data_IF_714916782367
#
_entry.id   IF_714916782367
#
_cell.length_a   1.000
_cell.length_b   1.000
_cell.length_c   1.000
_cell.angle_alpha   90.00
_cell.angle_beta   90.00
_cell.angle_gamma   90.00
#
_symmetry.space_group_name_H-M   'P 1'
#
loop_
_entity.id
_entity.type
_entity.pdbx_description
1 polymer ?
2 non-polymer ?
3 non-polymer ?
4 water ?
#
# COMPACT_ATOMS: atom_id res chain seq x y z
N UNK A 2 1.15 -27.58 -12.36
CA UNK A 2 1.09 -26.17 -12.01
C UNK A 2 1.05 -25.28 -13.25
N UNK A 4 -0.60 -25.28 -15.81
CA UNK A 4 -1.93 -25.01 -16.36
C UNK A 4 -2.70 -23.96 -15.56
N UNK A 5 -2.24 -23.62 -14.36
CA UNK A 5 -2.90 -22.57 -13.57
C UNK A 5 -2.72 -21.24 -14.28
N UNK A 6 -3.79 -20.45 -14.46
CA UNK A 6 -3.64 -19.19 -15.21
C UNK A 6 -2.59 -18.25 -14.64
N UNK A 7 -2.42 -18.23 -13.31
CA UNK A 7 -1.39 -17.38 -12.73
C UNK A 7 0.00 -17.87 -13.09
N UNK A 8 0.20 -19.19 -13.09
CA UNK A 8 1.49 -19.74 -13.49
C UNK A 8 1.72 -19.54 -14.98
N UNK A 9 0.66 -19.58 -15.78
CA UNK A 9 0.79 -19.31 -17.21
C UNK A 9 1.26 -17.88 -17.45
N UNK A 10 0.78 -16.94 -16.64
CA UNK A 10 1.19 -15.54 -16.79
C UNK A 10 2.63 -15.36 -16.38
N UNK A 11 3.04 -15.95 -15.27
CA UNK A 11 4.43 -15.86 -14.82
C UNK A 11 5.37 -16.61 -15.74
N UNK A 12 4.87 -17.58 -16.51
CA UNK A 12 5.71 -18.37 -17.40
C UNK A 12 6.17 -17.59 -18.62
N UNK A 13 5.56 -16.44 -18.91
CA UNK A 13 5.98 -15.62 -20.05
C UNK A 13 7.34 -14.97 -19.83
N UNK A 14 7.84 -14.94 -18.60
CA UNK A 14 9.08 -14.27 -18.26
C UNK A 14 10.18 -15.29 -18.00
N UNK A 15 11.41 -14.89 -18.26
CA UNK A 15 12.60 -15.69 -17.92
C UNK A 15 13.19 -15.25 -16.59
N UNK A 16 12.34 -15.13 -15.58
CA UNK A 16 12.72 -14.66 -14.25
C UNK A 16 12.48 -15.74 -13.21
N UNK A 17 12.70 -16.99 -13.59
CA UNK A 17 12.45 -18.12 -12.71
C UNK A 17 13.75 -18.60 -12.07
N UNK A 18 13.66 -19.01 -10.80
CA UNK A 18 14.77 -19.59 -10.07
C UNK A 18 14.26 -20.79 -9.30
N UNK A 19 15.19 -21.51 -8.66
CA UNK A 19 14.86 -22.57 -7.72
C UNK A 19 15.48 -22.22 -6.38
N UNK A 20 14.93 -22.79 -5.32
CA UNK A 20 15.37 -22.45 -3.98
C UNK A 20 15.50 -23.70 -3.11
N UNK A 21 16.41 -23.63 -2.16
CA UNK A 21 16.61 -24.68 -1.17
C UNK A 21 16.57 -24.06 0.22
N UNK A 22 16.07 -24.84 1.19
CA UNK A 22 15.92 -24.37 2.56
C UNK A 22 17.23 -24.58 3.30
N UNK A 23 18.03 -23.53 3.41
CA UNK A 23 19.27 -23.56 4.18
C UNK A 23 18.95 -23.03 5.57
N UNK A 24 18.80 -23.93 6.55
CA UNK A 24 18.40 -23.60 7.92
C UNK A 24 17.01 -22.99 7.87
N UNK A 25 16.82 -21.74 8.28
CA UNK A 25 15.50 -21.13 8.33
C UNK A 25 15.33 -20.04 7.26
N UNK A 26 16.21 -20.00 6.27
CA UNK A 26 16.07 -19.12 5.13
C UNK A 26 15.96 -19.95 3.86
N UNK A 27 15.58 -19.29 2.77
CA UNK A 27 15.36 -19.94 1.48
C UNK A 27 16.22 -19.25 0.43
N UNK A 28 17.29 -19.92 0.03
CA UNK A 28 18.31 -19.33 -0.84
C UNK A 28 17.93 -19.62 -2.29
N UNK A 29 17.80 -18.62 -3.15
CA UNK A 29 17.53 -18.88 -4.56
C UNK A 29 18.78 -19.31 -5.31
N UNK A 30 18.56 -20.14 -6.34
CA UNK A 30 19.65 -20.72 -7.10
C UNK A 30 19.38 -20.57 -8.60
N UNK A 31 20.46 -20.46 -9.35
CA UNK A 31 20.39 -20.47 -10.81
C UNK A 31 19.96 -21.85 -11.27
N UNK A 32 18.82 -21.99 -11.96
CA UNK A 32 18.35 -23.33 -12.35
C UNK A 32 19.15 -23.95 -13.48
N UNK A 33 20.12 -23.25 -14.04
CA UNK A 33 20.91 -23.75 -15.16
C UNK A 33 22.25 -24.34 -14.72
N UNK A 34 23.02 -23.60 -13.92
CA UNK A 34 24.30 -24.08 -13.43
C UNK A 34 24.25 -24.55 -11.98
N UNK A 35 23.19 -24.23 -11.24
CA UNK A 35 23.06 -24.67 -9.87
C UNK A 35 23.79 -23.84 -8.84
N UNK A 36 24.35 -22.70 -9.23
CA UNK A 36 25.02 -21.83 -8.28
C UNK A 36 24.02 -20.85 -7.65
N UNK A 37 24.46 -20.19 -6.59
CA UNK A 37 23.60 -19.23 -5.90
C UNK A 37 23.28 -18.06 -6.82
N UNK A 38 21.99 -17.77 -6.96
CA UNK A 38 21.51 -16.74 -7.87
C UNK A 38 21.29 -15.42 -7.13
N UNK A 39 21.43 -14.33 -7.86
CA UNK A 39 21.17 -12.99 -7.34
C UNK A 39 19.83 -12.48 -7.87
N UNK A 40 19.08 -11.79 -7.01
CA UNK A 40 17.78 -11.26 -7.39
C UNK A 40 17.88 -10.01 -8.26
N UNK A 41 19.08 -9.55 -8.59
CA UNK A 41 19.27 -8.37 -9.41
C UNK A 41 20.07 -8.64 -10.68
N UNK A 42 20.53 -9.87 -10.91
CA UNK A 42 21.23 -10.23 -12.13
C UNK A 42 20.32 -11.10 -12.98
N UNK A 43 19.76 -10.58 -14.08
CA UNK A 43 18.80 -11.38 -14.85
C UNK A 43 19.38 -12.65 -15.46
N UNK A 44 20.68 -12.66 -15.77
CA UNK A 44 21.30 -13.85 -16.35
C UNK A 44 21.51 -14.97 -15.35
N UNK A 45 21.22 -14.73 -14.06
CA UNK A 45 21.24 -15.79 -13.06
C UNK A 45 19.92 -16.54 -12.97
N UNK A 46 18.93 -16.17 -13.78
CA UNK A 46 17.62 -16.79 -13.79
C UNK A 46 17.48 -17.65 -15.04
N UNK A 47 16.26 -18.16 -15.27
CA UNK A 47 15.95 -18.92 -16.46
C UNK A 47 14.45 -18.92 -16.66
N UNK A 48 14.03 -19.55 -17.76
CA UNK A 48 12.60 -19.65 -18.00
C UNK A 48 12.03 -20.78 -17.13
N UNK A 49 10.71 -21.00 -17.23
CA UNK A 49 10.07 -21.97 -16.35
C UNK A 49 10.55 -23.39 -16.66
N UNK A 50 10.91 -23.67 -17.92
CA UNK A 50 11.35 -25.02 -18.27
C UNK A 50 12.74 -25.32 -17.73
N UNK A 51 13.64 -24.32 -17.74
CA UNK A 51 14.94 -24.51 -17.10
C UNK A 51 14.80 -24.58 -15.59
N UNK A 52 13.83 -23.87 -15.02
CA UNK A 52 13.58 -23.97 -13.58
C UNK A 52 12.97 -25.33 -13.24
N UNK A 53 12.04 -25.81 -14.07
CA UNK A 53 11.47 -27.13 -13.85
C UNK A 53 12.53 -28.22 -13.99
N UNK A 54 13.39 -28.12 -15.00
CA UNK A 54 14.44 -29.12 -15.18
C UNK A 54 15.50 -29.00 -14.09
N UNK A 55 15.94 -27.79 -13.78
CA UNK A 55 16.90 -27.59 -12.71
C UNK A 55 16.36 -27.97 -11.35
N UNK A 56 15.03 -27.99 -11.18
CA UNK A 56 14.44 -28.43 -9.92
C UNK A 56 14.73 -29.90 -9.66
N UNK A 57 14.68 -30.72 -10.71
CA UNK A 57 14.93 -32.15 -10.55
C UNK A 57 16.41 -32.43 -10.42
N UNK A 58 17.24 -31.76 -11.23
CA UNK A 58 18.67 -32.07 -11.28
C UNK A 58 19.35 -31.83 -9.93
N UNK A 59 19.26 -30.61 -9.42
CA UNK A 59 19.95 -30.24 -8.19
C UNK A 59 19.12 -30.51 -6.95
N UNK A 60 17.91 -31.07 -7.10
CA UNK A 60 17.09 -31.41 -5.96
C UNK A 60 16.74 -30.25 -5.07
N UNK A 61 16.07 -29.24 -5.63
CA UNK A 61 15.68 -28.06 -4.89
C UNK A 61 14.31 -28.27 -4.24
N UNK A 62 13.96 -27.35 -3.34
CA UNK A 62 12.70 -27.47 -2.61
C UNK A 62 11.51 -26.99 -3.44
N UNK A 63 11.73 -26.11 -4.40
CA UNK A 63 10.63 -25.63 -5.23
C UNK A 63 11.11 -24.57 -6.19
N UNK A 64 10.14 -23.99 -6.90
CA UNK A 64 10.40 -22.96 -7.88
C UNK A 64 10.31 -21.57 -7.24
N UNK A 65 10.87 -20.59 -7.95
CA UNK A 65 10.80 -19.20 -7.50
C UNK A 65 10.67 -18.27 -8.69
N UNK A 66 10.10 -17.11 -8.42
CA UNK A 66 9.91 -16.06 -9.43
C UNK A 66 10.45 -14.75 -8.89
N UNK A 67 11.37 -14.14 -9.64
CA UNK A 67 12.04 -12.92 -9.21
C UNK A 67 11.19 -11.72 -9.62
N UNK A 68 10.89 -10.86 -8.65
CA UNK A 68 10.16 -9.63 -8.89
C UNK A 68 11.13 -8.53 -9.31
N UNK A 69 10.84 -7.90 -10.44
CA UNK A 69 11.70 -6.86 -10.99
C UNK A 69 10.92 -5.55 -11.08
N UNK A 70 11.67 -4.44 -11.22
CA UNK A 70 11.07 -3.13 -11.37
C UNK A 70 10.35 -2.96 -12.70
N UNK A 71 10.40 -3.95 -13.58
CA UNK A 71 9.79 -3.85 -14.90
C UNK A 71 8.56 -4.71 -15.08
N UNK A 72 8.30 -5.67 -14.19
CA UNK A 72 7.07 -6.45 -14.21
C UNK A 72 6.16 -6.04 -13.06
N UNK A 73 4.84 -6.11 -13.24
CA UNK A 73 3.92 -5.47 -12.29
C UNK A 73 3.37 -6.37 -11.19
N UNK A 74 4.01 -7.51 -10.95
CA UNK A 74 3.47 -8.47 -9.99
C UNK A 74 3.82 -8.06 -8.56
N UNK A 75 2.82 -8.03 -7.69
CA UNK A 75 2.98 -7.67 -6.29
C UNK A 75 2.87 -8.93 -5.44
N UNK A 76 3.85 -9.14 -4.58
CA UNK A 76 3.91 -10.32 -3.72
C UNK A 76 3.42 -9.93 -2.33
N UNK A 77 2.24 -10.42 -1.96
CA UNK A 77 1.67 -10.21 -0.64
C UNK A 77 1.84 -11.50 0.15
N UNK A 78 2.63 -11.44 1.21
CA UNK A 78 2.97 -12.61 2.01
C UNK A 78 2.25 -12.53 3.35
N UNK A 79 1.44 -13.54 3.64
CA UNK A 79 0.72 -13.65 4.91
C UNK A 79 1.32 -14.82 5.69
N UNK A 80 2.16 -14.51 6.66
CA UNK A 80 2.85 -15.52 7.45
C UNK A 80 1.95 -16.03 8.57
N UNK A 81 1.89 -17.35 8.72
CA UNK A 81 1.25 -18.01 9.87
C UNK A 81 -0.18 -17.53 10.07
N UNK A 82 -0.99 -17.65 9.02
CA UNK A 82 -2.39 -17.26 9.07
C UNK A 82 -3.32 -18.46 8.96
N UNK A 83 -2.79 -19.65 8.74
CA UNK A 83 -3.59 -20.87 8.61
C UNK A 83 -3.36 -21.77 9.81
N UNK A 84 -4.39 -22.55 10.15
CA UNK A 84 -4.27 -23.56 11.18
C UNK A 84 -3.83 -24.88 10.55
N UNK A 85 -3.89 -25.97 11.33
CA UNK A 85 -3.43 -27.26 10.83
C UNK A 85 -4.34 -27.82 9.75
N UNK A 86 -5.57 -27.32 9.63
CA UNK A 86 -6.49 -27.76 8.59
C UNK A 86 -6.48 -26.85 7.38
N UNK A 87 -5.48 -25.97 7.27
CA UNK A 87 -5.37 -25.01 6.16
C UNK A 87 -6.61 -24.12 6.08
N UNK A 88 -7.07 -23.64 7.23
CA UNK A 88 -8.14 -22.66 7.33
C UNK A 88 -7.59 -21.39 7.95
N UNK A 89 -8.07 -20.25 7.46
CA UNK A 89 -7.56 -18.96 7.93
C UNK A 89 -7.97 -18.76 9.38
N UNK A 90 -6.98 -18.66 10.27
CA UNK A 90 -7.23 -18.51 11.69
C UNK A 90 -7.09 -17.07 12.18
N UNK A 91 -6.42 -16.20 11.44
CA UNK A 91 -6.23 -14.82 11.84
C UNK A 91 -7.37 -13.97 11.29
N UNK A 92 -7.92 -13.11 12.16
CA UNK A 92 -9.05 -12.29 11.75
C UNK A 92 -8.65 -11.24 10.72
N UNK A 93 -7.45 -10.67 10.85
CA UNK A 93 -6.99 -9.69 9.88
C UNK A 93 -6.80 -10.31 8.50
N UNK A 94 -6.38 -11.58 8.45
CA UNK A 94 -6.20 -12.23 7.16
C UNK A 94 -7.54 -12.55 6.51
N UNK A 95 -8.55 -12.89 7.31
CA UNK A 95 -9.88 -13.13 6.76
C UNK A 95 -10.46 -11.86 6.15
N UNK A 96 -10.20 -10.71 6.78
CA UNK A 96 -10.70 -9.46 6.24
C UNK A 96 -9.89 -9.02 5.02
N UNK A 97 -8.58 -9.30 5.03
CA UNK A 97 -7.76 -8.96 3.88
C UNK A 97 -8.17 -9.76 2.65
N UNK A 98 -8.40 -11.07 2.82
CA UNK A 98 -8.80 -11.90 1.70
C UNK A 98 -10.18 -11.52 1.16
N UNK A 99 -11.02 -10.88 1.97
CA UNK A 99 -12.28 -10.36 1.47
C UNK A 99 -12.09 -9.09 0.65
N UNK A 100 -11.12 -8.26 1.03
CA UNK A 100 -10.89 -7.00 0.34
C UNK A 100 -10.01 -7.15 -0.89
N UNK A 101 -9.17 -8.19 -0.94
CA UNK A 101 -8.22 -8.39 -2.02
C UNK A 101 -8.43 -9.80 -2.56
N UNK A 102 -9.06 -9.90 -3.73
CA UNK A 102 -9.35 -11.19 -4.37
C UNK A 102 -8.47 -11.31 -5.60
N UNK A 103 -7.38 -12.06 -5.48
CA UNK A 103 -6.48 -12.34 -6.60
C UNK A 103 -5.92 -13.75 -6.39
N UNK A 104 -4.89 -14.09 -7.16
CA UNK A 104 -4.29 -15.42 -7.05
C UNK A 104 -3.76 -15.63 -5.63
N UNK A 105 -4.19 -16.72 -5.01
CA UNK A 105 -3.81 -17.04 -3.64
C UNK A 105 -3.39 -18.51 -3.57
N UNK A 106 -2.19 -18.75 -3.03
CA UNK A 106 -1.66 -20.09 -2.90
C UNK A 106 -1.15 -20.29 -1.47
N UNK A 107 -1.01 -21.55 -1.09
CA UNK A 107 -0.49 -21.92 0.22
C UNK A 107 1.03 -21.93 0.16
N UNK A 108 1.66 -21.19 1.07
CA UNK A 108 3.11 -21.07 1.08
C UNK A 108 3.74 -22.43 1.42
N UNK A 109 5.04 -22.61 1.11
CA UNK A 109 5.66 -23.94 1.28
C UNK A 109 5.48 -24.58 2.65
N UNK A 110 5.54 -23.79 3.73
CA UNK A 110 5.47 -24.37 5.07
C UNK A 110 4.07 -24.89 5.42
N UNK A 111 3.07 -24.57 4.62
CA UNK A 111 1.73 -25.10 4.82
C UNK A 111 0.86 -24.32 5.78
N UNK A 112 1.39 -23.30 6.44
CA UNK A 112 0.61 -22.50 7.38
C UNK A 112 0.52 -21.04 6.98
N UNK A 113 1.03 -20.67 5.81
CA UNK A 113 0.98 -19.31 5.32
C UNK A 113 0.28 -19.22 3.97
N UNK A 114 0.14 -17.98 3.50
CA UNK A 114 -0.52 -17.70 2.24
C UNK A 114 0.31 -16.72 1.42
N UNK A 115 0.21 -16.86 0.10
CA UNK A 115 0.80 -15.91 -0.85
C UNK A 115 -0.32 -15.34 -1.70
N UNK A 116 -0.35 -14.02 -1.83
CA UNK A 116 -1.28 -13.33 -2.70
C UNK A 116 -0.47 -12.58 -3.75
N UNK A 117 -0.79 -12.81 -5.03
CA UNK A 117 -0.09 -12.19 -6.14
C UNK A 117 -1.07 -11.28 -6.87
N UNK A 118 -0.74 -10.00 -6.96
CA UNK A 118 -1.60 -8.99 -7.56
C UNK A 118 -0.78 -8.22 -8.58
N UNK A 119 -1.43 -7.83 -9.69
CA UNK A 119 -0.82 -6.95 -10.68
C UNK A 119 -1.26 -5.52 -10.38
N UNK A 120 -0.37 -4.76 -9.74
CA UNK A 120 -0.71 -3.40 -9.37
C UNK A 120 0.47 -2.60 -8.83
N UNK A 121 0.18 -1.68 -7.91
CA UNK A 121 1.19 -0.81 -7.34
C UNK A 121 0.92 -0.65 -5.85
N UNK A 122 1.97 -0.83 -5.04
CA UNK A 122 1.84 -0.74 -3.60
C UNK A 122 1.75 0.71 -3.14
N UNK A 123 1.03 0.97 -2.04
CA UNK A 123 1.10 2.30 -1.42
C UNK A 123 2.51 2.59 -0.93
N UNK A 124 2.97 3.81 -1.17
CA UNK A 124 4.32 4.19 -0.83
C UNK A 124 4.49 4.53 0.66
N UNK A 125 3.42 4.50 1.44
CA UNK A 125 3.46 4.91 2.83
C UNK A 125 3.37 3.75 3.82
N UNK A 126 3.29 2.51 3.33
CA UNK A 126 3.19 1.35 4.21
C UNK A 126 4.56 0.69 4.33
N UNK A 127 4.81 0.09 5.48
CA UNK A 127 6.06 -0.63 5.69
C UNK A 127 6.04 -1.95 4.93
N UNK A 128 7.25 -2.42 4.58
CA UNK A 128 7.36 -3.71 3.90
C UNK A 128 6.99 -4.88 4.81
N UNK A 129 7.06 -4.70 6.12
CA UNK A 129 6.79 -5.77 7.07
C UNK A 129 5.95 -5.23 8.22
N UNK A 130 4.97 -6.01 8.66
CA UNK A 130 4.13 -5.66 9.79
C UNK A 130 3.93 -6.91 10.64
N UNK A 131 4.60 -6.94 11.80
CA UNK A 131 4.45 -8.06 12.72
C UNK A 131 3.23 -7.85 13.62
N UNK A 132 2.57 -8.96 13.95
CA UNK A 132 1.41 -8.94 14.82
C UNK A 132 1.67 -9.80 16.06
N UNK A 133 1.00 -9.45 17.15
CA UNK A 133 1.11 -10.24 18.38
C UNK A 133 0.63 -11.66 18.19
N UNK A 134 -0.22 -11.91 17.18
CA UNK A 134 -0.63 -13.26 16.83
C UNK A 134 0.55 -14.14 16.45
N UNK A 135 1.70 -13.55 16.15
CA UNK A 135 2.78 -14.26 15.49
C UNK A 135 2.71 -14.22 13.98
N UNK A 136 1.54 -13.88 13.43
CA UNK A 136 1.38 -13.69 12.00
C UNK A 136 2.04 -12.38 11.56
N UNK A 137 2.20 -12.23 10.25
CA UNK A 137 2.83 -11.04 9.70
C UNK A 137 2.33 -10.80 8.28
N UNK A 138 2.31 -9.52 7.89
CA UNK A 138 1.94 -9.11 6.54
C UNK A 138 3.14 -8.45 5.89
N UNK A 139 3.60 -9.03 4.78
CA UNK A 139 4.72 -8.49 4.03
C UNK A 139 4.30 -8.22 2.59
N UNK A 140 4.82 -7.12 2.03
CA UNK A 140 4.52 -6.72 0.67
C UNK A 140 5.84 -6.41 -0.04
N UNK A 141 5.96 -6.87 -1.29
CA UNK A 141 7.17 -6.67 -2.06
C UNK A 141 6.82 -6.47 -3.52
N UNK A 142 7.55 -5.58 -4.19
CA UNK A 142 7.33 -5.25 -5.58
C UNK A 142 8.52 -5.58 -6.48
N UNK A 143 9.74 -5.50 -5.97
CA UNK A 143 10.93 -5.77 -6.77
C UNK A 143 12.08 -6.07 -5.82
N UNK A 144 13.26 -6.29 -6.40
CA UNK A 144 14.44 -6.61 -5.62
C UNK A 144 14.30 -7.85 -4.75
N UNK A 145 13.46 -8.79 -5.18
CA UNK A 145 13.14 -9.95 -4.37
C UNK A 145 12.55 -11.03 -5.25
N UNK A 146 12.61 -12.26 -4.76
CA UNK A 146 11.95 -13.39 -5.40
C UNK A 146 10.95 -14.00 -4.43
N UNK A 148 8.60 -17.62 -3.55
CA UNK A 148 8.44 -19.04 -3.81
C UNK A 148 7.08 -19.30 -4.48
N UNK A 149 7.07 -20.26 -5.40
CA UNK A 149 5.89 -20.59 -6.18
C UNK A 149 5.56 -22.05 -5.94
N UNK A 150 4.41 -22.30 -5.31
CA UNK A 150 3.99 -23.66 -5.00
C UNK A 150 2.88 -24.18 -5.90
N UNK A 151 2.03 -23.31 -6.41
CA UNK A 151 0.88 -23.73 -7.18
C UNK A 151 -0.26 -24.30 -6.36
N UNK A 152 -0.09 -24.42 -5.05
CA UNK A 152 -1.13 -24.95 -4.16
C UNK A 152 -2.25 -23.91 -4.05
N UNK A 153 -3.12 -23.90 -5.06
CA UNK A 153 -4.17 -22.89 -5.16
C UNK A 153 -5.07 -22.95 -3.94
N UNK A 154 -5.41 -21.77 -3.40
CA UNK A 154 -6.21 -21.64 -2.20
C UNK A 154 -7.56 -21.03 -2.55
N UNK A 155 -8.64 -21.71 -2.19
CA UNK A 155 -10.00 -21.21 -2.38
C UNK A 155 -10.33 -20.95 -3.84
N UNK A 156 -9.68 -21.70 -4.74
CA UNK A 156 -9.96 -21.56 -6.16
C UNK A 156 -9.51 -20.25 -6.77
N UNK A 157 -8.65 -19.50 -6.10
CA UNK A 157 -8.17 -18.22 -6.59
C UNK A 157 -6.90 -18.49 -7.41
N UNK A 158 -7.10 -18.73 -8.71
CA UNK A 158 -6.05 -19.23 -9.58
C UNK A 158 -5.59 -18.24 -10.64
N UNK A 159 -6.09 -17.00 -10.60
CA UNK A 159 -5.80 -16.03 -11.65
C UNK A 159 -5.33 -14.73 -11.01
N UNK A 160 -4.26 -14.16 -11.56
CA UNK A 160 -3.75 -12.87 -11.11
C UNK A 160 -4.64 -11.77 -11.65
N UNK A 161 -5.10 -10.89 -10.76
CA UNK A 161 -5.99 -9.80 -11.12
C UNK A 161 -5.30 -8.47 -10.93
N UNK A 162 -5.74 -7.47 -11.71
CA UNK A 162 -5.26 -6.10 -11.58
C UNK A 162 -6.17 -5.36 -10.61
N UNK A 163 -5.65 -5.00 -9.45
CA UNK A 163 -6.44 -4.41 -8.39
C UNK A 163 -5.75 -3.16 -7.84
N UNK A 164 -6.56 -2.30 -7.23
CA UNK A 164 -6.03 -1.17 -6.47
C UNK A 164 -5.70 -1.66 -5.06
N UNK A 165 -4.52 -1.29 -4.57
CA UNK A 165 -4.01 -1.81 -3.31
C UNK A 165 -4.02 -0.76 -2.19
N UNK A 166 -4.89 0.25 -2.30
CA UNK A 166 -4.99 1.25 -1.25
C UNK A 166 -5.50 0.65 0.05
N UNK A 167 -6.27 -0.43 -0.03
CA UNK A 167 -6.84 -1.04 1.17
C UNK A 167 -5.75 -1.63 2.07
N UNK A 168 -4.56 -1.89 1.54
CA UNK A 168 -3.47 -2.40 2.35
C UNK A 168 -3.04 -1.41 3.42
N UNK A 169 -3.29 -0.11 3.21
CA UNK A 169 -2.93 0.89 4.20
C UNK A 169 -3.68 0.77 5.50
N UNK A 170 -4.80 0.03 5.51
CA UNK A 170 -5.58 -0.19 6.72
C UNK A 170 -5.25 -1.51 7.39
N UNK A 171 -4.35 -2.31 6.81
CA UNK A 171 -3.92 -3.57 7.41
C UNK A 171 -2.46 -3.57 7.82
N UNK A 172 -1.62 -2.80 7.15
CA UNK A 172 -0.20 -2.75 7.43
C UNK A 172 0.17 -1.45 8.13
N UNK A 173 1.29 -1.49 8.85
CA UNK A 173 1.78 -0.30 9.54
C UNK A 173 2.28 0.73 8.54
N UNK A 174 2.15 2.00 8.91
CA UNK A 174 2.59 3.11 8.08
C UNK A 174 4.00 3.55 8.50
N UNK A 175 4.44 4.67 7.95
CA UNK A 175 5.74 5.23 8.30
C UNK A 175 5.65 6.75 8.21
N UNK A 176 6.79 7.42 8.15
CA UNK A 176 6.87 8.88 8.13
C UNK A 176 6.08 9.47 6.98
N UNK A 191 -2.40 26.48 20.30
CA UNK A 191 -3.04 26.36 21.60
C UNK A 191 -4.44 26.97 21.55
N UNK A 192 -4.52 28.26 21.23
CA UNK A 192 -5.81 28.91 21.05
C UNK A 192 -6.52 28.48 19.78
N UNK A 193 -5.96 27.54 19.03
CA UNK A 193 -6.62 27.03 17.83
C UNK A 193 -7.92 26.32 18.20
N UNK A 194 -7.93 25.63 19.35
CA UNK A 194 -9.13 24.91 19.77
C UNK A 194 -10.31 25.86 19.98
N UNK A 195 -10.04 27.07 20.47
CA UNK A 195 -11.10 28.07 20.59
C UNK A 195 -11.61 28.50 19.22
N UNK A 196 -10.71 28.62 18.25
CA UNK A 196 -11.13 28.97 16.88
C UNK A 196 -11.90 27.81 16.25
N UNK A 197 -11.45 26.58 16.49
CA UNK A 197 -12.12 25.42 15.92
C UNK A 197 -13.53 25.28 16.49
N UNK A 198 -13.67 25.47 17.81
CA UNK A 198 -14.99 25.39 18.42
C UNK A 198 -15.91 26.47 17.86
N UNK A 199 -15.40 27.68 17.65
CA UNK A 199 -16.22 28.76 17.10
C UNK A 199 -16.65 28.44 15.68
N UNK A 201 -17.10 25.28 14.37
CA UNK A 201 -18.16 24.29 14.50
C UNK A 201 -19.46 24.94 14.98
N UNK A 202 -19.34 25.92 15.87
CA UNK A 202 -20.52 26.61 16.39
C UNK A 202 -21.28 27.31 15.27
N UNK A 203 -20.55 27.96 14.36
CA UNK A 203 -21.17 28.70 13.26
C UNK A 203 -21.30 27.88 11.99
N UNK A 204 -21.11 26.56 12.07
CA UNK A 204 -21.26 25.72 10.90
C UNK A 204 -20.20 25.94 9.84
N UNK A 205 -18.97 26.25 10.24
CA UNK A 205 -17.87 26.49 9.31
C UNK A 205 -16.86 25.35 9.31
N UNK A 206 -17.19 24.21 9.91
CA UNK A 206 -16.29 23.06 9.96
C UNK A 206 -16.70 22.03 8.94
N UNK A 207 -15.78 21.56 8.10
CA UNK A 207 -16.17 20.72 6.96
C UNK A 207 -16.33 19.25 7.34
N UNK A 208 -17.13 18.55 6.55
CA UNK A 208 -17.25 17.11 6.64
C UNK A 208 -16.07 16.43 5.97
N UNK A 209 -15.94 15.13 6.21
CA UNK A 209 -14.96 14.35 5.48
C UNK A 209 -15.39 14.23 4.01
N UNK A 210 -14.45 14.28 3.07
CA UNK A 210 -14.84 14.18 1.66
C UNK A 210 -15.43 12.81 1.34
N UNK A 211 -16.49 12.82 0.54
CA UNK A 211 -17.17 11.60 0.15
C UNK A 211 -16.51 11.07 -1.14
N UNK A 212 -17.24 10.28 -1.92
CA UNK A 212 -16.74 9.73 -3.17
C UNK A 212 -17.27 10.55 -4.33
N UNK A 213 -16.39 10.88 -5.28
CA UNK A 213 -16.74 11.70 -6.42
C UNK A 213 -16.56 13.18 -6.21
N UNK A 214 -16.34 13.63 -4.98
CA UNK A 214 -16.14 15.05 -4.70
C UNK A 214 -14.72 15.47 -5.08
N UNK A 215 -14.60 16.72 -5.51
CA UNK A 215 -13.30 17.30 -5.81
C UNK A 215 -12.64 17.71 -4.50
N UNK A 216 -11.75 16.85 -4.00
CA UNK A 216 -11.08 17.13 -2.74
C UNK A 216 -10.33 18.44 -2.79
N UNK A 217 -9.70 18.76 -3.92
CA UNK A 217 -8.97 20.01 -4.04
C UNK A 217 -9.90 21.21 -3.94
N UNK A 218 -11.14 21.08 -4.44
CA UNK A 218 -12.09 22.19 -4.35
C UNK A 218 -12.56 22.40 -2.92
N UNK A 219 -12.74 21.30 -2.16
CA UNK A 219 -13.09 21.43 -0.76
C UNK A 219 -11.96 22.04 0.06
N UNK A 220 -10.72 21.92 -0.40
CA UNK A 220 -9.60 22.50 0.33
C UNK A 220 -9.62 24.02 0.28
N UNK A 222 -12.19 26.06 -0.36
CA UNK A 222 -13.33 26.59 0.37
C UNK A 222 -13.05 26.64 1.87
N UNK A 223 -12.49 25.56 2.42
CA UNK A 223 -12.15 25.54 3.83
C UNK A 223 -11.01 26.49 4.14
N UNK A 224 -10.02 26.57 3.24
CA UNK A 224 -8.91 27.50 3.45
C UNK A 224 -9.38 28.94 3.39
N UNK A 225 -10.33 29.25 2.51
CA UNK A 225 -10.92 30.58 2.48
C UNK A 225 -11.57 30.92 3.82
N UNK A 226 -12.35 29.99 4.37
CA UNK A 226 -12.94 30.20 5.68
C UNK A 226 -11.86 30.31 6.75
N UNK A 227 -10.83 29.48 6.65
CA UNK A 227 -9.74 29.55 7.62
C UNK A 227 -9.02 30.89 7.57
N UNK A 228 -8.91 31.49 6.38
CA UNK A 228 -8.27 32.80 6.26
C UNK A 228 -9.07 33.87 7.00
N UNK A 229 -10.40 33.72 7.05
CA UNK A 229 -11.23 34.67 7.78
C UNK A 229 -11.14 34.45 9.28
N UNK A 230 -11.41 33.22 9.74
CA UNK A 230 -11.53 32.97 11.18
C UNK A 230 -10.18 33.02 11.88
N UNK A 231 -9.10 32.64 11.20
CA UNK A 231 -7.78 32.65 11.81
C UNK A 231 -7.04 33.97 11.64
N UNK A 232 -7.66 34.95 10.98
CA UNK A 232 -7.03 36.25 10.83
C UNK A 232 -5.81 36.26 9.94
N UNK A 233 -5.79 35.43 8.89
CA UNK A 233 -4.68 35.29 7.96
C UNK A 233 -3.36 34.95 8.66
N UNK A 234 -3.43 34.35 9.85
CA UNK A 234 -2.24 33.80 10.51
C UNK A 234 -1.94 32.48 9.83
N UNK A 235 -1.09 32.54 8.79
CA UNK A 235 -0.89 31.39 7.91
C UNK A 235 -0.36 30.18 8.66
N UNK A 236 0.32 30.42 9.79
CA UNK A 236 0.77 29.30 10.62
C UNK A 236 -0.40 28.68 11.38
N UNK A 237 -1.32 29.52 11.86
CA UNK A 237 -2.49 29.00 12.56
C UNK A 237 -3.45 28.29 11.60
N UNK A 239 -2.58 26.66 9.06
CA UNK A 239 -1.97 25.39 8.76
C UNK A 239 -2.20 24.39 9.88
N UNK A 240 -2.00 24.82 11.13
CA UNK A 240 -2.20 23.93 12.28
C UNK A 240 -3.64 23.41 12.33
N UNK A 241 -4.61 24.27 12.03
CA UNK A 241 -6.01 23.86 12.11
C UNK A 241 -6.38 22.96 10.94
N UNK A 242 -5.79 23.19 9.76
CA UNK A 242 -6.13 22.36 8.61
C UNK A 242 -5.67 20.93 8.81
N UNK A 243 -4.52 20.73 9.47
CA UNK A 243 -4.03 19.37 9.69
C UNK A 243 -4.89 18.61 10.68
N UNK A 244 -5.66 19.32 11.52
CA UNK A 244 -6.61 18.69 12.43
C UNK A 244 -8.01 18.58 11.84
N UNK A 245 -8.15 18.78 10.53
CA UNK A 245 -9.43 18.76 9.83
C UNK A 245 -9.61 17.47 9.04
N UNK A 246 -10.84 17.12 8.69
CA UNK A 246 -11.06 15.92 7.87
C UNK A 246 -10.59 16.05 6.42
N UNK A 247 -10.13 17.23 6.01
CA UNK A 247 -9.65 17.44 4.65
C UNK A 247 -8.14 17.26 4.52
N UNK A 249 -4.53 15.38 4.08
CA UNK A 249 -4.03 14.23 3.34
C UNK A 249 -2.55 14.45 3.05
N UNK A 250 -1.95 13.48 2.37
CA UNK A 250 -0.52 13.54 2.06
C UNK A 250 -0.21 14.64 1.06
N UNK A 251 -1.15 14.96 0.16
CA UNK A 251 -0.91 15.97 -0.86
C UNK A 251 -0.65 17.34 -0.26
N UNK A 252 -1.12 17.58 0.97
CA UNK A 252 -0.92 18.87 1.61
C UNK A 252 0.56 19.25 1.68
N UNK A 253 1.43 18.27 1.94
CA UNK A 253 2.86 18.52 2.10
C UNK A 253 3.66 18.12 0.87
N UNK A 254 3.02 17.96 -0.27
CA UNK A 254 3.72 17.50 -1.47
C UNK A 254 4.37 18.69 -2.18
N UNK A 255 5.63 18.57 -2.59
CA UNK A 255 6.30 19.70 -3.26
C UNK A 255 5.59 20.08 -4.56
N UNK A 256 5.41 21.39 -4.76
CA UNK A 256 4.75 21.91 -5.96
C UNK A 256 5.34 23.27 -6.28
N UNK A 257 6.16 23.33 -7.33
CA UNK A 257 6.71 24.58 -7.86
C UNK A 257 7.43 25.38 -6.78
N UNK A 258 8.32 24.71 -6.05
CA UNK A 258 9.10 25.36 -5.02
C UNK A 258 8.41 25.51 -3.69
N UNK A 259 7.12 25.24 -3.61
CA UNK A 259 6.38 25.30 -2.35
C UNK A 259 5.69 23.95 -2.17
N UNK A 260 4.64 23.94 -1.36
CA UNK A 260 3.79 22.77 -1.19
C UNK A 260 2.37 23.11 -1.64
N UNK A 261 1.61 22.06 -1.99
CA UNK A 261 0.22 22.27 -2.37
C UNK A 261 -0.57 22.91 -1.24
N UNK A 262 -0.18 22.67 0.00
CA UNK A 262 -0.82 23.27 1.15
C UNK A 262 -0.53 24.74 1.31
N UNK A 263 0.75 25.11 1.21
CA UNK A 263 1.12 26.51 1.40
C UNK A 263 0.64 27.38 0.25
N UNK A 264 0.66 26.86 -0.97
CA UNK A 264 0.09 27.59 -2.11
C UNK A 264 -1.40 27.82 -1.90
N UNK A 265 -2.09 26.82 -1.34
CA UNK A 265 -3.52 26.95 -1.09
C UNK A 265 -3.79 27.97 0.01
N UNK A 266 -3.01 27.93 1.10
CA UNK A 266 -3.24 28.87 2.19
C UNK A 266 -2.89 30.30 1.77
N UNK A 267 -1.85 30.46 0.95
CA UNK A 267 -1.50 31.79 0.46
C UNK A 267 -2.57 32.33 -0.48
N UNK A 268 -3.15 31.47 -1.31
CA UNK A 268 -4.27 31.89 -2.16
C UNK A 268 -5.45 32.37 -1.32
N UNK A 269 -5.77 31.65 -0.26
CA UNK A 269 -6.90 32.01 0.59
C UNK A 269 -6.69 33.38 1.23
N UNK A 270 -5.46 33.68 1.64
CA UNK A 270 -5.17 34.98 2.23
C UNK A 270 -5.35 36.11 1.22
N UNK A 271 -5.00 35.86 -0.05
CA UNK A 271 -5.18 36.87 -1.09
C UNK A 271 -6.64 37.02 -1.49
N UNK A 272 -7.46 36.00 -1.26
CA UNK A 272 -8.83 36.00 -1.77
C UNK A 272 -9.82 36.67 -0.82
N UNK A 273 -9.63 36.55 0.48
CA UNK A 273 -10.59 37.08 1.44
C UNK A 273 -10.16 38.49 1.85
N UNK A 274 -11.16 39.33 2.13
CA UNK A 274 -10.94 40.68 2.62
C UNK A 274 -11.28 40.83 4.10
N UNK A 275 -12.43 40.31 4.52
CA UNK A 275 -12.84 40.40 5.91
C UNK A 275 -11.94 39.53 6.79
N UNK A 276 -12.02 39.78 8.10
CA UNK A 276 -11.16 39.10 9.07
C UNK A 276 -11.83 39.11 10.44
N UNK A 277 -11.86 37.97 11.10
CA UNK A 277 -12.38 37.88 12.46
C UNK A 277 -11.31 38.35 13.43
N UNK A 278 -11.65 39.35 14.24
CA UNK A 278 -10.67 40.03 15.11
C UNK A 278 -11.19 40.11 16.54
N UNK A 279 -11.51 38.96 17.15
CA UNK A 279 -12.37 38.93 18.35
C UNK A 279 -13.19 40.18 18.61
N UNK A 280 -14.27 40.33 17.85
CA UNK A 280 -15.22 41.43 18.00
C UNK A 280 -16.61 40.96 17.65
N UNK A 281 -16.94 40.95 16.36
CA UNK A 281 -18.18 40.38 15.85
C UNK A 281 -17.87 39.50 14.66
N UNK A 282 -18.62 38.42 14.52
CA UNK A 282 -18.32 37.37 13.55
C UNK A 282 -19.46 37.16 12.55
N UNK A 283 -20.10 38.24 12.13
CA UNK A 283 -21.15 38.19 11.10
C UNK A 283 -20.65 38.74 9.77
N UNK A 284 -19.45 38.34 9.35
CA UNK A 284 -18.76 39.01 8.25
C UNK A 284 -18.78 38.23 6.95
N UNK A 285 -18.36 36.97 6.95
CA UNK A 285 -18.10 36.32 5.68
C UNK A 285 -18.40 34.82 5.73
N UNK A 286 -18.68 34.30 4.54
CA UNK A 286 -18.73 32.87 4.24
C UNK A 286 -19.93 32.16 4.85
N UNK A 287 -20.76 31.55 3.98
CA UNK A 287 -21.95 30.82 4.36
C UNK A 287 -21.60 29.47 4.99
N UNK A 288 -22.45 28.96 5.88
CA UNK A 288 -22.15 27.69 6.55
C UNK A 288 -22.28 26.51 5.60
N UNK A 289 -21.57 25.44 5.95
CA UNK A 289 -21.58 24.22 5.16
C UNK A 289 -22.97 23.58 5.13
#
# INVERSE_FOLDING_TARGET
XIXEIPAIKALSRYAQWVIWKKERDTKIPYNPNNGKKASSTDPLAWGDIDEAQAGLVRYGANGLGFVLTKSDPFVFIDLDHVLDENKRVKCEWARQLLKEIKSYTEISPSGDGLHVVVSGKLPDYIKHKTKFDDGSALEVYESGRYXTITGEVFDGRDDIKELDLSILGEFAEHKIETKNAPVQIESATTLDDEAIIDLXKRKGQWPDAPADGDDWSSLDXSFANRLAFWCGKDIERXDRIFRQSPLXRQKWDRPTAGSTYGRITLKKACDFVDSVYDPALRNESDCPF
#
